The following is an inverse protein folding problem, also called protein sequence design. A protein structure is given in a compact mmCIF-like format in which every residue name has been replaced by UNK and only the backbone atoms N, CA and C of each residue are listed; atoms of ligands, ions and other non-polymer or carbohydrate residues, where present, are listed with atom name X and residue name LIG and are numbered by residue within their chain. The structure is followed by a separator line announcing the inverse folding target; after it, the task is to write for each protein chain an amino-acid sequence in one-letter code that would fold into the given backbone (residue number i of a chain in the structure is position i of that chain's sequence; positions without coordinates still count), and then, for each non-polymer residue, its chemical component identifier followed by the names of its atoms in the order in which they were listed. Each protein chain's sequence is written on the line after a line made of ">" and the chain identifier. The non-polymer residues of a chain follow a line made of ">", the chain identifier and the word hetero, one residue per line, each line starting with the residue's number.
data_IF_939742073149
#
_entry.id   IF_939742073149
#
_cell.length_a   1.000
_cell.length_b   1.000
_cell.length_c   1.000
_cell.angle_alpha   90.00
_cell.angle_beta   90.00
_cell.angle_gamma   90.00
#
_symmetry.space_group_name_H-M   'P 1'
#
loop_
_entity.id
_entity.type
_entity.pdbx_description
1 polymer ?
#
# COMPACT_ATOMS: atom_id res chain seq x y z
N UNK A 1 9.90 -32.18 42.03
CA UNK A 1 8.95 -30.80 41.73
C UNK A 1 9.47 -29.99 40.46
N UNK A 2 8.61 -29.56 39.64
CA UNK A 2 7.88 -29.98 39.28
C UNK A 2 7.40 -29.41 37.33
N UNK A 3 6.98 -30.74 37.01
CA UNK A 3 7.27 -30.85 35.12
C UNK A 3 5.80 -30.70 34.75
N UNK A 4 4.83 -29.54 34.37
CA UNK A 4 4.31 -28.99 33.91
C UNK A 4 4.50 -28.38 32.35
N UNK A 5 4.86 -29.82 31.37
CA UNK A 5 3.84 -29.50 29.91
C UNK A 5 3.01 -28.98 30.02
N UNK A 6 2.66 -27.66 29.37
CA UNK A 6 1.13 -27.06 29.35
C UNK A 6 0.98 -27.43 27.55
N UNK A 7 0.29 -27.81 26.82
CA UNK A 7 -0.48 -28.50 25.70
C UNK A 7 -1.31 -26.99 24.74
N UNK A 8 -0.13 -25.85 23.89
CA UNK A 8 -0.42 -25.53 22.81
C UNK A 8 -1.45 -26.26 21.69
N UNK A 9 -2.65 -26.78 22.40
CA UNK A 9 -3.67 -27.79 21.57
C UNK A 9 -3.74 -27.26 20.08
N UNK A 10 -3.43 -27.87 18.64
CA UNK A 10 -3.86 -27.55 17.09
C UNK A 10 -5.29 -27.08 17.17
N UNK A 11 -6.06 -27.53 18.22
CA UNK A 11 -7.76 -26.84 18.04
C UNK A 11 -7.75 -25.48 18.08
N UNK A 12 -6.75 -24.63 18.81
CA UNK A 12 -6.64 -23.10 19.02
C UNK A 12 -6.57 -22.31 17.91
N UNK A 13 -5.41 -23.11 16.80
CA UNK A 13 -5.69 -22.01 15.60
C UNK A 13 -6.63 -22.88 14.72
N UNK A 14 -7.19 -23.65 14.60
CA UNK A 14 -8.24 -24.14 13.78
C UNK A 14 -9.88 -23.14 14.19
N UNK A 15 -9.53 -23.00 15.14
CA UNK A 15 -10.65 -22.35 15.72
C UNK A 15 -11.05 -20.85 15.43
N UNK A 16 -9.91 -20.17 15.30
CA UNK A 16 -9.87 -18.64 15.10
C UNK A 16 -9.80 -18.63 13.15
N UNK A 17 -9.59 -19.59 12.79
CA UNK A 17 -9.87 -20.05 11.25
C UNK A 17 -11.18 -20.13 10.64
N UNK A 18 -12.18 -20.47 11.96
CA UNK A 18 -13.41 -20.75 11.19
C UNK A 18 -14.19 -19.14 11.38
N UNK A 19 -13.57 -17.97 12.06
CA UNK A 19 -14.42 -17.08 12.22
C UNK A 19 -13.71 -15.84 11.28
N UNK A 20 -12.82 -16.21 10.69
CA UNK A 20 -12.54 -14.86 9.77
C UNK A 20 -13.91 -14.96 8.51
N UNK A 21 -14.73 -14.27 9.02
CA UNK A 21 -15.24 -13.50 7.61
C UNK A 21 -14.28 -13.63 6.02
N UNK A 22 -14.66 -14.32 5.50
CA UNK A 22 -13.72 -14.71 4.07
C UNK A 22 -13.48 -13.41 3.33
N UNK A 23 -12.89 -12.36 4.07
CA UNK A 23 -12.56 -11.42 3.29
C UNK A 23 -11.78 -11.46 1.65
N UNK A 24 -12.90 -10.78 0.97
CA UNK A 24 -12.65 -11.15 -0.44
C UNK A 24 -11.07 -10.79 -0.95
N UNK A 25 -11.05 -11.45 -1.86
CA UNK A 25 -9.47 -11.41 -2.03
C UNK A 25 -8.71 -10.20 -2.23
N UNK A 26 -9.58 -9.58 -3.24
CA UNK A 26 -9.14 -8.05 -3.52
C UNK A 26 -8.80 -6.89 -2.30
N UNK A 27 -9.19 -7.56 -0.93
CA UNK A 27 -9.13 -7.03 0.15
C UNK A 27 -7.92 -7.57 0.46
N UNK A 28 -7.41 -8.51 0.22
CA UNK A 28 -6.14 -8.83 1.35
C UNK A 28 -4.89 -8.25 0.61
N UNK A 29 -3.80 -8.13 1.38
CA UNK A 29 -2.77 -7.60 1.39
C UNK A 29 -1.97 -8.67 0.40
N UNK A 30 -1.63 -7.69 -0.85
CA UNK A 30 -0.61 -8.47 -1.77
C UNK A 30 1.15 -8.48 -1.60
N UNK A 31 1.61 -8.87 -1.56
CA UNK A 31 3.24 -9.52 -1.64
C UNK A 31 3.49 -9.72 -2.99
N UNK A 32 4.54 -8.53 -3.08
CA UNK A 32 5.59 -7.91 -4.41
C UNK A 32 6.16 -8.88 -4.11
N UNK A 33 6.92 -9.88 -4.76
CA UNK A 33 8.11 -11.18 -4.83
C UNK A 33 8.87 -10.64 -5.58
N UNK A 34 9.96 -10.11 -5.07
CA UNK A 34 11.23 -9.95 -5.96
C UNK A 34 11.43 -10.64 -6.37
N UNK A 35 12.24 -10.97 -7.78
CA UNK A 35 13.05 -12.00 -7.82
C UNK A 35 14.51 -11.54 -7.86
N UNK A 36 15.50 -11.99 -8.56
CA UNK A 36 17.00 -11.62 -8.81
C UNK A 36 16.98 -10.50 -10.08
N UNK A 37 16.02 -10.26 -10.86
CA UNK A 37 16.15 -9.10 -11.26
C UNK A 37 15.58 -7.89 -11.05
N UNK A 38 15.10 -8.11 -9.81
CA UNK A 38 14.02 -6.46 -9.42
C UNK A 38 12.39 -6.59 -9.28
N UNK A 39 12.16 -5.52 -9.80
CA UNK A 39 10.57 -5.48 -9.50
C UNK A 39 10.37 -6.04 -11.23
N UNK A 40 11.08 -5.97 -11.88
CA UNK A 40 10.69 -5.75 -13.68
C UNK A 40 10.28 -7.09 -13.74
N UNK A 41 10.43 -8.01 -13.25
CA UNK A 41 9.38 -9.71 -12.89
C UNK A 41 8.64 -9.65 -12.43
N UNK A 42 7.49 -8.74 -11.63
CA UNK A 42 6.46 -8.43 -11.10
C UNK A 42 5.20 -8.10 -12.20
N UNK A 43 4.36 -9.13 -12.34
CA UNK A 43 2.79 -8.85 -13.07
C UNK A 43 2.34 -7.46 -12.50
N UNK A 44 2.36 -6.32 -12.68
CA UNK A 44 1.54 -5.29 -11.90
C UNK A 44 0.36 -5.22 -12.65
N UNK A 45 -0.04 -5.32 -14.55
CA UNK A 45 -0.63 -5.95 -15.34
C UNK A 45 -1.57 -6.73 -14.60
N UNK A 46 -1.59 -7.88 -14.09
CA UNK A 46 -2.34 -8.59 -13.36
C UNK A 46 -3.00 -8.26 -12.50
N UNK A 47 -2.76 -7.26 -11.47
CA UNK A 47 -3.84 -7.20 -10.48
C UNK A 47 -4.44 -5.32 -10.86
N UNK A 48 -4.34 -4.94 -12.03
CA UNK A 48 -4.48 -3.29 -12.72
C UNK A 48 -5.03 -3.78 -14.04
N UNK A 49 -6.25 -3.86 -14.43
CA UNK A 49 -6.73 -3.80 -15.72
C UNK A 49 -6.83 -2.10 -16.02
N UNK A 50 -7.15 -1.32 -15.23
CA UNK A 50 -7.87 0.06 -15.19
C UNK A 50 -6.61 0.73 -16.21
N UNK A 51 -7.03 2.21 -16.45
CA UNK A 51 -6.41 3.17 -16.91
C UNK A 51 -5.86 4.13 -15.42
N UNK A 52 -6.11 3.54 -14.48
CA UNK A 52 -5.35 4.19 -12.95
C UNK A 52 -4.67 3.54 -12.34
N UNK A 53 -3.54 4.26 -12.30
CA UNK A 53 -1.89 3.59 -11.49
C UNK A 53 -2.00 3.62 -10.50
N UNK A 54 -1.71 2.42 -10.04
CA UNK A 54 -1.68 2.04 -8.67
C UNK A 54 -0.10 2.63 -7.89
N UNK A 55 -0.06 2.14 -6.90
CA UNK A 55 0.69 2.44 -5.21
C UNK A 55 1.74 1.47 -5.12
N UNK A 56 2.99 1.09 -5.21
CA UNK A 56 3.66 0.10 -4.31
C UNK A 56 3.69 0.21 -2.82
N UNK A 57 3.78 -1.08 -2.52
CA UNK A 57 3.39 -1.20 -0.82
C UNK A 57 4.92 -1.09 -0.15
N UNK A 58 5.91 -1.74 -0.74
CA UNK A 58 7.45 -2.00 0.00
C UNK A 58 8.17 -0.60 0.02
N UNK A 59 7.39 -0.04 0.33
CA UNK A 59 8.24 1.74 0.65
C UNK A 59 8.35 2.03 2.15
N UNK A 60 8.63 2.56 2.49
CA UNK A 60 8.51 3.34 3.79
C UNK A 60 7.20 4.42 4.16
N UNK A 61 6.37 4.16 5.01
CA UNK A 61 5.43 5.05 4.71
C UNK A 61 4.09 4.66 3.96
N UNK A 62 4.53 3.66 3.26
CA UNK A 62 3.60 3.09 2.37
C UNK A 62 1.80 2.85 3.11
N UNK A 63 1.47 3.42 4.24
CA UNK A 63 0.27 3.84 5.05
C UNK A 63 -0.48 5.16 4.21
N UNK A 64 0.19 5.75 3.48
CA UNK A 64 -0.27 7.06 3.11
C UNK A 64 -0.88 7.05 1.57
N UNK A 65 -0.30 5.41 1.46
CA UNK A 65 -1.02 5.28 -0.06
C UNK A 65 -2.62 5.75 -0.40
N UNK A 66 -2.80 5.12 0.49
CA UNK A 66 -4.88 5.41 0.44
C UNK A 66 -5.24 6.74 0.15
N UNK A 67 -4.60 7.49 1.35
CA UNK A 67 -4.43 8.92 0.99
C UNK A 67 -3.99 10.05 0.09
N UNK A 68 -3.73 9.67 0.02
CA UNK A 68 -2.52 9.63 -1.74
C UNK A 68 -3.39 9.70 -2.70
N UNK A 69 -4.06 8.51 -2.83
CA UNK A 69 -4.62 8.40 -4.23
C UNK A 69 -6.36 9.05 -3.76
N UNK A 70 -7.01 9.24 -2.48
CA UNK A 70 -7.98 9.95 -2.59
C UNK A 70 -7.70 12.03 -2.68
N UNK A 71 -6.51 11.91 -2.49
CA UNK A 71 -6.01 13.49 -2.99
C UNK A 71 -5.77 13.70 -4.49
N UNK A 72 -5.13 12.17 -4.84
CA UNK A 72 -5.38 12.80 -6.16
C UNK A 72 -6.78 12.87 -7.34
N UNK A 73 -7.55 12.15 -6.76
CA UNK A 73 -9.15 11.87 -7.51
C UNK A 73 -10.07 13.40 -6.57
N UNK A 74 -8.99 14.15 -5.96
CA UNK A 74 -9.87 14.99 -5.38
C UNK A 74 -9.21 16.75 -5.85
N UNK A 75 -10.36 16.92 -6.95
CA UNK A 75 -9.69 18.01 -8.06
C UNK A 75 -9.09 18.89 -7.28
N UNK A 76 -9.45 19.89 -6.25
CA UNK A 76 -9.03 20.91 -5.64
C UNK A 76 -7.60 20.69 -5.18
N UNK A 77 -7.22 19.84 -4.76
CA UNK A 77 -6.13 19.40 -4.02
C UNK A 77 -5.08 19.10 -5.19
N UNK A 78 -5.52 17.90 -6.27
CA UNK A 78 -4.62 17.47 -7.04
C UNK A 78 -4.14 19.22 -7.83
N UNK A 79 -5.55 19.85 -8.51
CA UNK A 79 -4.97 21.42 -8.98
C UNK A 79 -4.05 21.93 -8.68
N UNK A 80 -4.45 22.65 -6.86
CA UNK A 80 -3.59 23.15 -6.24
C UNK A 80 -1.85 22.84 -6.05
N UNK A 81 -1.80 21.64 -6.04
CA UNK A 81 -0.71 21.19 -5.72
C UNK A 81 0.51 20.73 -7.04
N UNK A 82 -0.09 20.54 -8.61
CA UNK A 82 0.36 20.59 -9.34
C UNK A 82 0.76 22.38 -10.09
N UNK A 83 -0.02 23.08 -9.66
CA UNK A 83 -0.14 24.64 -9.77
C UNK A 83 1.28 25.35 -9.29
N UNK A 84 1.28 24.50 -7.68
CA UNK A 84 2.55 25.07 -7.07
C UNK A 84 3.44 24.29 -7.49
N UNK A 85 3.36 23.21 -7.83
CA UNK A 85 5.18 22.43 -8.43
C UNK A 85 5.31 23.25 -10.00
N UNK A 86 4.21 23.79 -10.72
CA UNK A 86 5.20 24.76 -11.77
C UNK A 86 5.34 26.11 -11.43
N UNK A 87 5.19 26.47 -9.62
CA UNK A 87 6.22 27.62 -9.80
C UNK A 87 7.60 27.50 -9.86
N UNK A 88 8.23 28.69 -9.06
CA UNK A 88 10.04 28.98 -8.52
C UNK A 88 9.52 28.66 -7.59
N UNK A 89 9.08 27.63 -6.86
CA UNK A 89 9.29 27.59 -5.58
C UNK A 89 10.87 26.80 -5.06
N UNK A 90 11.34 27.57 -4.07
CA UNK A 90 12.80 27.95 -3.48
C UNK A 90 13.12 26.50 -2.17
N UNK A 91 12.18 26.20 -1.65
CA UNK A 91 11.98 25.48 -0.45
C UNK A 91 12.50 24.04 -1.05
N UNK A 92 13.52 23.50 -0.45
CA UNK A 92 14.66 22.16 -0.37
C UNK A 92 13.88 21.08 -0.50
N UNK A 93 13.01 21.37 0.78
CA UNK A 93 11.94 20.15 1.47
C UNK A 93 10.58 20.50 1.17
N UNK A 94 9.77 20.12 0.23
CA UNK A 94 8.28 20.65 0.10
C UNK A 94 7.71 19.74 -0.31
N UNK A 95 6.99 19.53 0.65
CA UNK A 95 5.67 18.48 0.30
C UNK A 95 4.63 18.47 -0.37
N UNK A 96 3.95 20.03 -0.63
CA UNK A 96 2.73 19.84 -1.92
C UNK A 96 4.13 20.23 -2.97
N UNK A 97 4.92 20.44 -3.48
CA UNK A 97 5.65 19.94 -4.71
C UNK A 97 5.80 18.43 -5.17
N UNK A 98 6.19 17.48 -3.96
CA UNK A 98 6.25 16.31 -3.99
C UNK A 98 5.18 15.47 -4.59
N UNK A 99 4.01 16.03 -3.93
CA UNK A 99 2.41 15.87 -4.28
C UNK A 99 2.12 16.05 -5.58
N UNK A 100 2.62 17.55 -6.22
CA UNK A 100 2.88 17.85 -7.35
C UNK A 100 3.09 17.00 -8.37
N UNK A 101 4.40 16.51 -8.39
CA UNK A 101 4.93 15.59 -8.90
C UNK A 101 4.22 13.75 -8.96
N UNK A 102 3.94 13.53 -7.91
CA UNK A 102 3.35 12.46 -7.62
C UNK A 102 2.02 12.36 -8.56
N UNK A 103 1.39 13.36 -8.50
CA UNK A 103 -0.32 13.44 -9.54
C UNK A 103 -0.18 13.90 -10.80
#
# INVERSE_FOLDING_TARGET
>A
DDKTDDVSSPVAENEIESKKSDVPVMYRNVEIKYSKFGVDDFDFGFYNKTRYSGLEIHISNSYANSLLQIMHFTPLIRNLALQHAATACVSEICLLCELGFLF
#
